data_IF_647780402653
#
_entry.id   IF_647780402653
#
_cell.length_a   1.000
_cell.length_b   1.000
_cell.length_c   1.000
_cell.angle_alpha   90.00
_cell.angle_beta   90.00
_cell.angle_gamma   90.00
#
_symmetry.space_group_name_H-M   'P 1'
#
loop_
_entity.id
_entity.type
_entity.pdbx_description
1 polymer ?
#
# COMPACT_ATOMS: atom_id res chain seq x y z
N UNK A 1 -16.67 -8.47 -4.67
CA UNK A 1 -17.88 -8.68 -3.68
C UNK A 1 -18.68 -7.75 -4.57
N UNK A 2 -18.98 -7.26 -5.85
CA UNK A 2 -20.10 -6.78 -6.22
C UNK A 2 -20.67 -7.82 -7.70
N UNK A 3 -19.60 -8.70 -7.64
CA UNK A 3 -19.83 -9.75 -9.06
C UNK A 3 -19.61 -8.65 -10.41
N UNK A 4 -19.15 -6.96 -10.44
CA UNK A 4 -18.75 -6.17 -11.46
C UNK A 4 -17.55 -6.17 -11.43
N UNK A 5 -16.87 -6.16 -12.40
CA UNK A 5 -15.68 -5.61 -12.88
C UNK A 5 -15.20 -4.07 -12.46
N UNK A 6 -14.31 -3.57 -11.88
CA UNK A 6 -13.87 -2.01 -12.00
C UNK A 6 -13.88 -2.07 -13.02
N UNK A 7 -14.46 -0.91 -14.21
CA UNK A 7 -13.75 -0.20 -15.21
C UNK A 7 -12.54 0.89 -15.01
N UNK A 8 -11.91 0.69 -16.42
CA UNK A 8 -10.83 1.45 -16.58
C UNK A 8 -10.81 2.67 -16.05
N UNK A 9 -11.64 3.89 -15.82
CA UNK A 9 -12.50 4.89 -14.80
C UNK A 9 -11.41 4.89 -13.76
N UNK A 10 -12.57 3.73 -12.63
CA UNK A 10 -12.17 3.52 -11.30
C UNK A 10 -10.62 3.24 -11.13
N UNK A 11 -9.92 2.38 -11.78
CA UNK A 11 -8.60 1.87 -11.60
C UNK A 11 -7.49 3.15 -12.30
N UNK A 12 -7.85 4.25 -13.06
CA UNK A 12 -7.04 5.12 -13.90
C UNK A 12 -7.33 6.41 -11.78
N UNK A 13 -8.73 6.43 -11.99
CA UNK A 13 -8.84 7.32 -10.63
C UNK A 13 -7.86 6.80 -9.21
N UNK A 14 -8.11 5.64 -8.55
CA UNK A 14 -7.23 5.08 -7.63
C UNK A 14 -5.77 4.91 -7.82
N UNK A 15 -5.62 4.29 -8.75
CA UNK A 15 -4.12 4.05 -8.89
C UNK A 15 -2.91 5.18 -9.64
N UNK A 16 -3.87 6.26 -10.18
CA UNK A 16 -2.98 7.86 -10.77
C UNK A 16 -2.89 8.42 -10.04
N UNK A 17 -4.41 8.94 -10.53
CA UNK A 17 -5.14 10.33 -10.25
C UNK A 17 -4.91 10.83 -8.52
N UNK A 18 -5.49 9.82 -7.81
CA UNK A 18 -5.25 10.31 -6.36
C UNK A 18 -4.37 10.47 -5.61
N UNK A 19 -3.49 9.30 -6.06
CA UNK A 19 -1.94 9.70 -5.65
C UNK A 19 -1.22 10.76 -5.82
N UNK A 20 -1.54 10.80 -7.17
CA UNK A 20 -0.70 12.61 -7.81
C UNK A 20 -1.19 13.70 -7.19
N UNK A 21 -2.70 13.81 -7.36
CA UNK A 21 -3.77 15.02 -6.57
C UNK A 21 -3.00 15.25 -5.21
N UNK A 22 -2.92 14.32 -4.21
CA UNK A 22 -2.52 13.81 -3.05
C UNK A 22 -0.77 14.18 -2.94
N UNK A 23 -0.45 13.72 -3.90
CA UNK A 23 1.48 14.30 -3.80
C UNK A 23 1.66 15.95 -3.97
N UNK A 24 0.61 16.55 -5.13
CA UNK A 24 0.55 17.55 -5.51
C UNK A 24 0.03 18.92 -4.23
N UNK A 25 -0.75 18.40 -3.73
CA UNK A 25 -1.17 19.02 -2.36
C UNK A 25 -0.27 19.28 -1.15
N UNK A 26 0.60 18.00 -1.26
CA UNK A 26 1.49 17.93 -0.12
C UNK A 26 3.06 18.64 -0.46
N UNK A 27 3.45 18.73 -2.05
CA UNK A 27 4.43 19.45 -2.46
C UNK A 27 4.25 21.13 -2.00
N UNK A 28 2.88 21.54 -2.63
CA UNK A 28 2.26 23.18 -2.39
C UNK A 28 1.91 23.26 -0.58
N UNK A 29 1.91 22.03 0.43
CA UNK A 29 2.22 22.70 1.46
C UNK A 29 3.33 22.37 1.96
N UNK A 30 4.43 22.08 1.73
CA UNK A 30 5.72 22.16 1.90
C UNK A 30 6.29 23.25 1.24
N UNK A 31 5.94 23.97 0.22
CA UNK A 31 6.68 24.86 -0.42
C UNK A 31 6.06 26.28 0.25
N UNK A 32 4.67 26.26 0.70
CA UNK A 32 4.27 27.64 1.14
C UNK A 32 4.03 26.58 3.03
N UNK A 33 5.44 26.67 3.28
CA UNK A 33 5.15 26.32 4.67
C UNK A 33 6.08 27.07 5.63
N UNK A 34 5.43 28.55 6.26
CA UNK A 34 6.05 29.29 7.00
C UNK A 34 5.59 28.67 8.52
N UNK A 35 6.72 29.33 9.74
CA UNK A 35 6.39 28.88 10.48
C UNK A 35 5.20 30.20 11.52
N UNK A 36 4.10 29.70 11.99
CA UNK A 36 3.43 30.79 12.50
C UNK A 36 4.20 31.43 13.32
N UNK A 37 3.59 32.81 13.46
CA UNK A 37 4.33 34.22 14.31
C UNK A 37 3.25 33.83 16.06
N UNK A 38 3.62 32.88 16.51
CA UNK A 38 3.43 32.08 17.46
C UNK A 38 4.35 32.02 18.62
N UNK A 39 4.22 31.86 19.99
CA UNK A 39 5.37 31.71 21.19
C UNK A 39 6.04 30.23 20.82
N UNK A 40 7.35 30.03 20.82
CA UNK A 40 8.01 28.99 20.28
C UNK A 40 7.78 27.89 20.36
N UNK A 41 7.14 27.94 21.96
CA UNK A 41 6.25 25.93 21.98
C UNK A 41 5.23 25.28 21.57
N UNK A 42 4.45 26.38 21.68
CA UNK A 42 3.18 26.11 20.29
C UNK A 42 3.62 25.75 18.44
N UNK A 43 4.65 26.06 18.03
CA UNK A 43 5.45 25.55 17.01
C UNK A 43 5.81 24.23 17.15
N UNK A 44 6.84 24.28 18.26
CA UNK A 44 7.54 23.15 18.80
C UNK A 44 6.33 21.75 18.58
N UNK A 45 5.44 21.88 19.59
CA UNK A 45 4.48 21.03 19.99
C UNK A 45 3.73 20.61 18.47
N UNK A 46 3.50 21.52 17.83
CA UNK A 46 2.68 21.04 16.27
C UNK A 46 3.80 20.26 15.45
N UNK A 47 4.58 20.76 15.47
CA UNK A 47 5.61 19.79 14.68
C UNK A 47 6.40 18.69 15.24
N UNK A 48 5.95 18.51 16.68
CA UNK A 48 6.10 16.96 17.55
C UNK A 48 5.06 16.29 17.31
N UNK A 49 3.86 17.10 17.03
CA UNK A 49 2.55 16.08 16.88
C UNK A 49 2.58 15.69 15.18
N UNK A 50 3.21 16.28 14.09
CA UNK A 50 3.36 16.14 12.93
C UNK A 50 4.32 14.94 13.09
N UNK A 51 4.97 15.09 13.54
CA UNK A 51 6.89 14.20 13.17
C UNK A 51 6.03 12.59 13.92
N UNK A 52 5.22 12.67 15.31
CA UNK A 52 4.98 11.22 15.35
C UNK A 52 3.56 10.82 14.37
N UNK A 53 2.70 11.44 13.82
CA UNK A 53 1.91 10.77 13.15
C UNK A 53 2.47 10.41 11.76
N UNK A 54 3.21 11.01 11.48
CA UNK A 54 4.51 10.75 9.82
C UNK A 54 4.96 9.73 10.08
N UNK A 55 5.60 9.64 11.67
CA UNK A 55 6.87 8.12 11.78
C UNK A 55 6.18 7.27 12.46
N UNK A 56 4.98 7.23 12.18
CA UNK A 56 3.94 6.17 13.37
C UNK A 56 4.14 5.05 11.75
N UNK A 57 4.15 5.33 10.46
CA UNK A 57 3.91 4.34 9.31
C UNK A 57 5.65 3.33 9.33
N UNK A 58 6.82 4.22 8.64
CA UNK A 58 7.82 3.82 9.20
C UNK A 58 7.89 2.83 10.37
N UNK A 59 7.47 3.38 11.47
CA UNK A 59 8.19 2.59 12.91
C UNK A 59 7.55 1.63 12.80
N UNK A 60 5.87 1.01 12.12
CA UNK A 60 5.25 -0.20 12.21
C UNK A 60 6.01 -0.88 11.19
N UNK A 61 6.24 -0.71 10.06
CA UNK A 61 7.27 -1.24 9.11
C UNK A 61 8.41 -1.70 9.21
N UNK A 62 8.99 -1.01 10.05
CA UNK A 62 10.61 -1.30 10.99
C UNK A 62 10.40 -1.91 11.94
N UNK A 63 9.62 -2.26 12.81
CA UNK A 63 8.64 -3.24 13.69
C UNK A 63 8.58 -4.13 12.77
N UNK A 64 7.45 -4.52 11.93
CA UNK A 64 7.12 -5.64 11.05
C UNK A 64 7.84 -6.25 10.54
N UNK A 65 9.41 -5.90 9.75
CA UNK A 65 10.71 -6.64 9.80
C UNK A 65 11.59 -6.76 10.78
N UNK A 66 11.61 -6.37 11.91
CA UNK A 66 12.43 -6.71 13.16
C UNK A 66 11.49 -7.94 13.18
N UNK A 67 10.49 -8.26 13.75
CA UNK A 67 10.06 -9.25 14.64
C UNK A 67 9.76 -10.11 13.59
N UNK A 68 9.48 -10.49 12.49
CA UNK A 68 9.62 -11.15 11.50
C UNK A 68 11.22 -11.71 11.27
N UNK A 69 12.14 -11.19 11.35
CA UNK A 69 13.80 -11.35 11.20
C UNK A 69 13.64 -11.92 13.26
N UNK A 70 13.59 -11.80 13.61
CA UNK A 70 13.51 -12.75 15.33
C UNK A 70 12.75 -14.10 15.29
N UNK A 71 11.75 -14.11 14.32
CA UNK A 71 11.24 -15.29 14.54
C UNK A 71 11.42 -16.33 13.48
N UNK A 72 11.99 -15.86 12.79
CA UNK A 72 12.30 -16.69 11.13
C UNK A 72 13.86 -16.32 10.67
N UNK A 73 14.31 -17.29 9.95
CA UNK A 73 16.20 -16.87 9.54
C UNK A 73 15.94 -16.98 8.55
N UNK A 74 14.77 -15.81 8.38
CA UNK A 74 14.96 -15.16 6.90
C UNK A 74 16.04 -14.04 6.65
N UNK A 75 16.81 -13.68 5.47
CA UNK A 75 17.40 -12.71 5.38
C UNK A 75 16.80 -11.03 5.00
N UNK A 76 17.23 -10.17 5.68
CA UNK A 76 16.62 -8.88 5.67
C UNK A 76 15.55 -8.29 4.41
N UNK A 77 16.15 -8.17 3.16
CA UNK A 77 15.91 -8.31 2.27
C UNK A 77 14.11 -9.17 1.61
N UNK A 78 14.32 -10.09 2.53
CA UNK A 78 13.04 -11.32 2.17
C UNK A 78 11.94 -10.40 2.99
N UNK A 79 12.66 -10.62 4.16
CA UNK A 79 11.84 -10.00 5.55
C UNK A 79 11.07 -8.74 5.31
N UNK A 80 11.79 -7.86 4.41
CA UNK A 80 11.02 -6.39 4.46
C UNK A 80 10.48 -6.50 3.19
N UNK A 81 10.39 -7.37 1.95
CA UNK A 81 9.39 -7.51 0.93
C UNK A 81 8.13 -8.35 1.34
N UNK A 82 8.48 -9.52 2.40
CA UNK A 82 7.52 -10.24 2.77
C UNK A 82 6.91 -9.62 4.12
N UNK A 83 6.77 -8.38 4.31
CA UNK A 83 6.11 -7.30 5.24
C UNK A 83 5.38 -6.36 4.61
N UNK A 84 5.39 -6.02 3.29
CA UNK A 84 4.34 -6.04 2.52
C UNK A 84 3.68 -6.27 1.96
N UNK A 85 3.81 -7.96 1.94
CA UNK A 85 2.45 -8.70 0.99
C UNK A 85 1.65 -8.47 2.50
N UNK A 86 0.22 -8.70 1.43
CA UNK A 86 -0.94 -9.44 2.44
C UNK A 86 -1.06 -10.23 3.29
N UNK A 87 -1.49 -10.51 4.72
CA UNK A 87 -1.43 -11.28 5.79
C UNK A 87 -2.14 -12.52 5.43
N UNK A 88 -1.96 -13.42 5.94
CA UNK A 88 -2.81 -14.92 5.42
C UNK A 88 -4.01 -14.95 5.86
N UNK A 89 -4.67 -14.26 6.64
CA UNK A 89 -5.72 -13.73 7.27
C UNK A 89 -6.69 -12.75 6.61
N UNK A 90 -5.51 -12.14 5.73
CA UNK A 90 -6.22 -10.97 4.74
C UNK A 90 -7.46 -11.48 3.67
N UNK A 91 -8.43 -10.92 3.77
CA UNK A 91 -9.50 -11.94 2.79
C UNK A 91 -10.78 -11.43 3.38
N UNK A 92 -11.73 -12.32 2.70
CA UNK A 92 -13.46 -12.58 3.49
C UNK A 92 -13.25 -13.03 4.87
N UNK A 93 -14.21 -12.65 5.40
CA UNK A 93 -13.95 -12.74 6.77
C UNK A 93 -14.65 -14.35 7.03
N UNK A 94 -15.82 -14.65 6.14
CA UNK A 94 -16.73 -15.86 6.60
C UNK A 94 -15.66 -17.28 5.65
N UNK A 95 -15.71 -18.61 6.67
CA UNK A 95 -14.74 -19.08 6.23
C UNK A 95 -15.10 -20.07 4.42
N UNK A 96 -16.21 -20.01 4.28
CA UNK A 96 -16.69 -20.41 2.92
C UNK A 96 -16.01 -19.25 1.79
N UNK A 97 -16.19 -18.36 1.83
CA UNK A 97 -16.17 -17.79 0.74
C UNK A 97 -14.87 -17.07 0.36
N UNK A 98 -13.97 -17.23 1.88
CA UNK A 98 -12.55 -17.40 1.74
C UNK A 98 -11.78 -18.60 1.15
N UNK A 99 -12.58 -19.98 1.19
CA UNK A 99 -12.35 -20.87 0.17
C UNK A 99 -12.47 -20.84 -0.85
N UNK A 100 -13.65 -20.16 -1.61
CA UNK A 100 -14.10 -19.89 -2.88
C UNK A 100 -13.44 -19.19 -3.53
N UNK A 101 -12.94 -17.85 -2.98
CA UNK A 101 -11.56 -17.09 -2.89
C UNK A 101 -10.18 -17.63 -3.00
N UNK A 102 -9.75 -18.08 -2.57
CA UNK A 102 -8.30 -18.63 -2.65
C UNK A 102 -8.68 -19.70 -3.83
N UNK A 103 -9.62 -20.60 -4.35
CA UNK A 103 -9.71 -21.45 -5.33
C UNK A 103 -9.62 -20.71 -6.53
N UNK A 104 -10.05 -19.26 -7.10
CA UNK A 104 -10.22 -18.73 -7.90
C UNK A 104 -8.92 -17.55 -7.92
N UNK A 105 -8.04 -17.59 -7.01
CA UNK A 105 -7.03 -16.82 -6.87
C UNK A 105 -5.69 -18.05 -7.28
N UNK A 106 -6.37 -19.24 -7.29
CA UNK A 106 -5.01 -20.52 -7.72
C UNK A 106 -5.43 -20.99 -8.76
N UNK A 107 -6.61 -20.70 -9.78
CA UNK A 107 -6.96 -21.15 -10.90
C UNK A 107 -6.85 -19.34 -11.67
N UNK A 108 -6.44 -18.29 -11.09
CA UNK A 108 -5.82 -17.12 -12.15
C UNK A 108 -4.28 -17.15 -11.47
N UNK A 109 -3.93 -17.31 -10.97
CA UNK A 109 -2.55 -17.69 -10.80
C UNK A 109 -2.16 -18.94 -12.00
N UNK A 110 -2.88 -20.18 -12.34
CA UNK A 110 -2.43 -21.25 -13.12
C UNK A 110 -2.45 -20.77 -14.40
N UNK A 111 -3.70 -20.21 -14.15
CA UNK A 111 -3.87 -19.70 -16.22
C UNK A 111 -3.06 -18.31 -17.04
N UNK A 112 -1.91 -18.06 -16.06
CA UNK A 112 -1.13 -17.03 -17.07
C UNK A 112 0.12 -17.30 -16.89
N UNK A 113 0.55 -17.68 -18.33
CA UNK A 113 1.95 -18.38 -18.43
C UNK A 113 3.00 -16.54 -18.01
N UNK A 114 3.93 -17.86 -17.37
CA UNK A 114 5.42 -17.75 -16.45
C UNK A 114 5.99 -16.64 -17.38
N UNK A 115 6.41 -15.36 -17.20
CA UNK A 115 6.87 -14.48 -17.67
C UNK A 115 6.59 -13.25 -18.32
N UNK A 116 6.20 -11.80 -18.02
CA UNK A 116 6.15 -11.03 -18.37
C UNK A 116 6.42 -9.85 -17.47
N UNK A 117 7.25 -9.35 -18.37
CA UNK A 117 8.26 -8.01 -17.77
C UNK A 117 7.26 -6.50 -17.01
N UNK A 118 7.49 -6.46 -15.89
CA UNK A 118 6.44 -5.62 -14.66
C UNK A 118 6.02 -4.61 -15.05
N UNK A 119 6.35 -3.91 -15.91
CA UNK A 119 5.54 -3.06 -17.10
C UNK A 119 4.73 -3.72 -18.08
N UNK A 120 4.51 -4.62 -18.54
CA UNK A 120 3.32 -5.42 -19.17
C UNK A 120 2.17 -5.85 -18.10
N UNK A 121 3.05 -6.39 -16.93
CA UNK A 121 1.93 -6.94 -15.65
C UNK A 121 1.20 -5.19 -15.60
N UNK A 122 2.01 -4.02 -15.28
CA UNK A 122 1.32 -2.56 -14.69
C UNK A 122 0.32 -2.77 -16.01
N UNK A 123 1.12 -2.58 -17.42
CA UNK A 123 0.07 -2.25 -18.42
C UNK A 123 -1.39 -3.29 -18.70
N UNK A 124 -1.32 -4.66 -18.36
CA UNK A 124 -2.41 -5.45 -18.14
C UNK A 124 -3.52 -4.94 -17.42
N UNK A 125 -2.75 -4.55 -16.14
CA UNK A 125 -3.79 -4.55 -14.89
C UNK A 125 -4.55 -2.72 -15.17
N UNK A 126 -3.65 -1.73 -15.66
CA UNK A 126 -4.50 -1.07 -16.10
C UNK A 126 -5.80 -0.73 -17.21
N UNK A 127 -4.99 -1.61 -17.90
CA UNK A 127 -5.72 -1.64 -19.60
C UNK A 127 -6.55 -3.17 -19.93
N UNK A 128 -6.16 -3.94 -19.56
CA UNK A 128 -6.86 -5.19 -19.52
C UNK A 128 -8.52 -4.63 -19.65
N UNK A 129 -9.01 -4.71 -20.99
CA UNK A 129 -10.13 -4.70 -21.73
C UNK A 129 -10.53 -6.12 -21.45
N UNK A 130 -11.59 -6.43 -20.71
CA UNK A 130 -11.50 -7.81 -21.24
C UNK A 130 -11.98 -8.75 -22.37
#
# INVERSE_FOLDING_TARGET
MLGIETSFYWRVCWGLIAPAATLLILIFSFADFELQKVPMGYNVLGLFIYAIAVLQLPGWYCYAVWRRRSKQTESLRKAAHNALKPMDIWGPESDTVRLQYQAEEEQYQNSQPLERSTVQRIKKRMFNKG
#
